data_IF_513711339158
#
_entry.id   IF_513711339158
#
_cell.length_a   1.000
_cell.length_b   1.000
_cell.length_c   1.000
_cell.angle_alpha   90.00
_cell.angle_beta   90.00
_cell.angle_gamma   90.00
#
_symmetry.space_group_name_H-M   'P 1'
#
loop_
_entity.id
_entity.type
_entity.pdbx_description
1 polymer ?
#
# COMPACT_ATOMS: atom_id res chain seq x y z
N UNK A 1 -7.31 18.23 -5.86
CA UNK A 1 -6.51 17.82 -4.61
C UNK A 1 -7.02 16.03 -4.52
N UNK A 2 -6.25 14.96 -4.27
CA UNK A 2 -6.71 13.85 -4.37
C UNK A 2 -8.10 13.24 -4.72
N UNK A 3 -8.02 12.58 -6.07
CA UNK A 3 -9.71 11.74 -6.30
C UNK A 3 -9.80 10.67 -6.32
N UNK A 4 -10.63 10.58 -4.95
CA UNK A 4 -11.26 8.88 -4.98
C UNK A 4 -12.31 8.45 -6.12
N UNK A 5 -11.64 7.30 -7.27
CA UNK A 5 -12.99 6.83 -7.70
C UNK A 5 -13.15 5.54 -7.47
N UNK A 6 -14.39 5.45 -7.36
CA UNK A 6 -15.08 4.03 -6.92
C UNK A 6 -16.11 3.79 -7.97
N UNK A 7 -16.29 2.33 -7.88
CA UNK A 7 -17.99 1.90 -8.30
C UNK A 7 -19.04 2.38 -6.71
N UNK A 8 -19.87 3.02 -7.05
CA UNK A 8 -20.91 3.54 -5.66
C UNK A 8 -21.15 1.77 -5.04
N UNK A 9 -21.19 0.85 -5.90
CA UNK A 9 -22.02 -0.58 -5.42
C UNK A 9 -21.14 -0.91 -4.58
N UNK A 10 -19.90 -0.16 -4.43
CA UNK A 10 -18.41 -0.98 -3.97
C UNK A 10 -18.67 -0.24 -1.92
N UNK A 11 -18.48 1.22 -2.26
CA UNK A 11 -19.26 1.73 -1.19
C UNK A 11 -20.08 1.49 -0.34
N UNK A 12 -21.47 0.84 -1.46
CA UNK A 12 -22.78 0.34 -0.26
C UNK A 12 -22.50 -1.15 -0.01
N UNK A 13 -21.67 -1.62 -0.43
CA UNK A 13 -21.14 -3.01 -0.14
C UNK A 13 -20.27 -2.56 1.22
N UNK A 14 -19.47 -1.90 1.33
CA UNK A 14 -18.55 -1.29 2.43
C UNK A 14 -19.01 -1.11 3.52
N UNK A 15 -20.83 -0.13 3.26
CA UNK A 15 -21.40 0.41 4.25
C UNK A 15 -22.19 -0.80 5.06
N UNK A 16 -22.85 -1.81 4.21
CA UNK A 16 -23.97 -2.29 4.15
C UNK A 16 -25.55 -1.71 3.99
N UNK A 17 -25.25 -0.46 3.17
CA UNK A 17 -26.62 0.00 2.52
C UNK A 17 -26.13 1.25 2.01
N UNK A 18 -27.25 0.88 1.00
CA UNK A 18 -27.73 2.17 -0.08
C UNK A 18 -27.80 3.22 0.08
N UNK A 19 -26.66 3.96 -1.15
CA UNK A 19 -26.94 5.43 -0.90
C UNK A 19 -27.85 5.89 -2.08
N UNK A 20 -28.33 7.52 -1.94
CA UNK A 20 -28.73 8.11 -3.18
C UNK A 20 -28.12 7.88 -4.26
N UNK A 21 -28.74 8.14 -5.77
CA UNK A 21 -27.79 8.31 -6.44
C UNK A 21 -28.10 9.53 -7.55
N UNK A 22 -28.91 10.24 -6.67
CA UNK A 22 -28.76 11.86 -6.60
C UNK A 22 -27.14 12.58 -6.23
N UNK A 23 -26.63 13.57 -7.24
CA UNK A 23 -25.51 14.08 -6.67
C UNK A 23 -25.21 14.88 -5.55
N UNK A 24 -27.06 16.03 -5.29
CA UNK A 24 -27.05 16.91 -4.30
C UNK A 24 -26.92 16.08 -3.06
N UNK A 25 -27.89 15.12 -3.45
CA UNK A 25 -27.84 14.03 -1.77
C UNK A 25 -26.42 13.09 -1.45
N UNK A 26 -25.99 12.93 -2.33
CA UNK A 26 -24.43 12.30 -2.27
C UNK A 26 -23.18 13.31 -1.47
N UNK A 27 -23.94 14.69 -2.29
CA UNK A 27 -22.73 15.68 -1.38
C UNK A 27 -23.07 15.89 -0.39
N UNK A 28 -24.28 16.00 0.49
CA UNK A 28 -24.31 16.08 1.90
C UNK A 28 -23.93 15.22 2.35
N UNK A 29 -23.67 13.70 2.07
CA UNK A 29 -23.17 12.50 2.92
C UNK A 29 -21.46 12.56 2.63
N UNK A 30 -21.03 13.31 1.61
CA UNK A 30 -19.45 13.12 1.27
C UNK A 30 -18.98 14.68 1.78
N UNK A 31 -19.97 15.25 2.40
CA UNK A 31 -19.59 16.77 3.07
C UNK A 31 -19.51 16.27 4.51
N UNK A 32 -19.37 14.94 5.08
CA UNK A 32 -18.64 14.70 6.36
C UNK A 32 -17.11 14.20 6.02
N UNK A 33 -16.98 14.12 5.15
CA UNK A 33 -15.73 13.70 4.68
C UNK A 33 -14.54 14.48 3.99
N UNK A 34 -14.96 15.87 3.81
CA UNK A 34 -15.05 17.06 2.96
C UNK A 34 -14.65 16.74 1.84
N UNK A 35 -15.37 15.65 1.24
CA UNK A 35 -15.48 15.21 -0.20
C UNK A 35 -16.54 15.90 -1.07
N UNK A 36 -16.74 16.11 -1.96
CA UNK A 36 -17.54 16.90 -3.25
C UNK A 36 -17.37 15.63 -4.27
N UNK A 37 -18.46 15.20 -4.69
CA UNK A 37 -18.44 14.70 -6.22
C UNK A 37 -18.44 15.53 -7.29
N UNK A 38 -16.91 15.05 -7.84
CA UNK A 38 -17.02 15.93 -8.90
C UNK A 38 -17.06 15.32 -10.17
N UNK A 39 -17.81 13.95 -10.61
CA UNK A 39 -18.39 13.54 -11.95
C UNK A 39 -18.96 12.17 -11.22
N UNK A 40 -19.92 11.91 -11.81
CA UNK A 40 -21.08 10.73 -11.90
C UNK A 40 -21.31 10.24 -13.04
N UNK A 41 -20.95 9.37 -13.66
CA UNK A 41 -21.72 8.62 -14.89
C UNK A 41 -22.46 7.29 -14.55
N UNK A 42 -23.17 7.01 -14.51
CA UNK A 42 -23.89 5.38 -14.25
C UNK A 42 -23.95 5.00 -12.89
N UNK A 43 -23.05 3.97 -12.55
CA UNK A 43 -22.27 3.63 -11.17
C UNK A 43 -21.01 4.35 -10.80
N UNK A 44 -19.90 4.97 -11.94
CA UNK A 44 -18.87 5.02 -11.53
C UNK A 44 -19.10 6.84 -10.91
N UNK A 45 -18.22 6.65 -10.03
CA UNK A 45 -18.41 7.88 -8.64
C UNK A 45 -16.67 8.49 -8.71
N UNK A 46 -16.46 9.77 -9.15
CA UNK A 46 -15.34 10.51 -8.64
C UNK A 46 -15.70 11.45 -7.67
N UNK A 47 -15.27 11.56 -6.42
CA UNK A 47 -15.16 12.26 -5.26
C UNK A 47 -14.13 12.91 -4.62
N UNK A 48 -13.92 14.04 -5.11
CA UNK A 48 -12.48 15.37 -4.72
C UNK A 48 -12.45 15.35 -3.57
N UNK A 49 -11.64 14.47 -2.50
CA UNK A 49 -11.44 14.69 -1.24
C UNK A 49 -10.73 15.91 -0.51
N UNK A 50 -10.90 16.68 0.05
CA UNK A 50 -10.19 18.36 -0.01
C UNK A 50 -9.20 18.28 1.07
N UNK A 51 -9.74 17.35 2.41
CA UNK A 51 -8.59 17.23 3.44
C UNK A 51 -7.31 16.29 2.56
N UNK A 52 -6.27 17.07 2.18
CA UNK A 52 -4.61 16.49 2.11
C UNK A 52 -3.83 15.94 3.32
N UNK A 53 -4.81 15.88 4.62
CA UNK A 53 -3.51 15.45 5.53
C UNK A 53 -4.73 13.90 6.32
N UNK A 54 -5.93 13.91 5.15
CA UNK A 54 -6.07 12.15 5.87
C UNK A 54 -6.26 11.39 4.42
N UNK A 55 -4.91 11.20 4.77
CA UNK A 55 -4.43 10.01 3.73
C UNK A 55 -5.56 8.76 3.93
N UNK A 56 -5.79 7.84 4.83
CA UNK A 56 -6.97 7.02 5.10
C UNK A 56 -8.08 7.43 4.47
N UNK A 57 -8.60 8.53 4.04
CA UNK A 57 -9.62 9.02 3.17
C UNK A 57 -9.61 9.17 1.57
N UNK A 58 -7.99 8.31 1.38
CA UNK A 58 -8.29 8.41 -0.14
C UNK A 58 -8.43 7.07 -1.02
N UNK A 59 -8.68 6.24 -0.09
CA UNK A 59 -9.47 5.22 -0.82
C UNK A 59 -11.13 4.65 -0.10
N UNK A 60 -11.80 4.00 -1.03
CA UNK A 60 -13.16 4.14 -0.94
C UNK A 60 -13.28 3.28 0.70
N UNK A 61 -12.50 2.03 1.37
CA UNK A 61 -12.49 1.72 2.59
C UNK A 61 -12.55 2.47 3.29
N UNK A 62 -11.60 3.93 3.41
CA UNK A 62 -11.28 5.01 4.63
C UNK A 62 -12.49 5.76 4.49
N UNK A 63 -13.34 5.99 3.11
CA UNK A 63 -14.56 6.74 3.36
C UNK A 63 -15.87 6.01 3.72
N UNK A 64 -15.82 4.99 3.90
CA UNK A 64 -16.93 4.04 4.02
C UNK A 64 -16.50 3.97 5.47
N UNK A 65 -15.61 3.93 5.97
CA UNK A 65 -15.48 3.70 7.76
C UNK A 65 -15.27 5.31 8.06
N UNK A 66 -14.84 6.09 7.54
CA UNK A 66 -15.60 7.43 8.17
C UNK A 66 -17.24 7.57 8.15
N UNK A 67 -17.91 7.38 7.29
CA UNK A 67 -19.05 7.46 6.74
C UNK A 67 -20.04 6.78 7.72
N UNK A 68 -19.57 5.61 8.15
CA UNK A 68 -20.06 4.51 9.11
C UNK A 68 -20.57 5.10 10.27
N UNK A 69 -19.69 5.47 10.82
CA UNK A 69 -20.09 6.86 12.03
C UNK A 69 -20.84 7.70 11.69
N UNK A 70 -20.85 8.56 10.33
CA UNK A 70 -21.72 9.53 10.42
C UNK A 70 -23.10 8.98 10.29
N UNK A 71 -23.41 8.04 9.39
CA UNK A 71 -24.61 7.38 9.28
C UNK A 71 -25.12 6.50 10.52
N UNK A 72 -24.53 6.55 11.38
CA UNK A 72 -25.08 6.02 12.64
C UNK A 72 -24.88 4.06 12.16
N UNK A 73 -24.16 3.62 11.72
CA UNK A 73 -24.05 1.95 11.10
C UNK A 73 -23.09 1.63 12.33
N UNK A 74 -21.86 1.74 12.16
CA UNK A 74 -21.42 1.61 13.46
C UNK A 74 -20.30 2.85 13.91
N UNK A 75 -20.41 2.99 15.32
CA UNK A 75 -20.60 3.79 16.16
C UNK A 75 -18.86 3.39 17.07
N UNK A 76 -18.21 5.11 17.34
CA UNK A 76 -17.07 4.02 18.51
C UNK A 76 -15.77 3.88 17.57
N UNK A 77 -14.62 3.64 18.31
CA UNK A 77 -13.52 3.54 17.64
C UNK A 77 -13.48 1.97 16.75
N UNK A 78 -13.72 1.69 15.91
CA UNK A 78 -13.10 0.44 15.06
C UNK A 78 -11.84 0.15 15.51
N UNK A 79 -12.12 -1.02 16.08
CA UNK A 79 -10.70 -1.99 17.08
C UNK A 79 -10.35 -3.17 15.33
N UNK A 80 -9.06 -2.54 14.63
CA UNK A 80 -8.10 -3.39 14.40
C UNK A 80 -7.40 -4.43 15.26
N UNK A 81 -7.15 -5.87 14.67
CA UNK A 81 -5.96 -6.27 15.80
C UNK A 81 -5.22 -7.46 14.89
N UNK A 82 -4.33 -7.32 15.25
CA UNK A 82 -3.11 -8.28 14.63
C UNK A 82 -3.52 -9.81 15.31
N UNK A 83 -3.77 -10.83 14.28
CA UNK A 83 -4.48 -12.15 14.65
C UNK A 83 -3.49 -13.17 14.83
N UNK A 84 -2.02 -12.73 14.86
CA UNK A 84 -1.22 -13.48 14.78
C UNK A 84 0.01 -13.27 14.04
N UNK A 85 1.20 -14.30 14.26
CA UNK A 85 2.52 -13.39 13.48
C UNK A 85 2.28 -14.72 11.93
N UNK A 86 3.01 -13.72 10.70
CA UNK A 86 2.82 -14.46 9.39
C UNK A 86 4.18 -15.26 9.65
N UNK A 87 4.56 -16.08 8.65
CA UNK A 87 5.50 -17.40 8.83
C UNK A 87 7.03 -16.46 7.89
N UNK A 88 6.98 -15.16 7.41
CA UNK A 88 7.72 -14.45 7.14
C UNK A 88 8.53 -13.15 8.04
N UNK A 89 9.81 -13.41 7.76
CA UNK A 89 10.58 -12.22 8.74
C UNK A 89 11.63 -11.64 7.45
N UNK A 90 11.57 -10.09 7.19
CA UNK A 90 12.25 -9.50 6.88
C UNK A 90 13.88 -8.41 7.39
N UNK A 91 15.00 -9.34 6.60
CA UNK A 91 16.41 -9.04 6.33
C UNK A 91 16.82 -7.90 5.77
N UNK A 92 16.61 -7.20 6.39
CA UNK A 92 17.62 -5.56 6.23
C UNK A 92 18.88 -5.18 6.12
N UNK A 93 19.67 -4.93 4.94
CA UNK A 93 20.58 -5.10 4.92
C UNK A 93 21.38 -3.76 5.17
N UNK A 94 22.67 -3.61 5.41
CA UNK A 94 23.14 -2.76 6.55
C UNK A 94 23.43 -1.07 5.81
N UNK A 95 23.76 -1.79 4.24
CA UNK A 95 24.01 -0.22 3.15
C UNK A 95 22.46 0.23 2.85
N UNK A 96 21.34 -0.18 2.83
CA UNK A 96 20.08 0.67 2.96
C UNK A 96 19.72 1.77 3.97
N UNK A 97 21.11 1.41 5.18
CA UNK A 97 21.25 2.95 6.15
C UNK A 97 20.76 4.17 5.14
N UNK A 98 22.01 4.51 4.22
CA UNK A 98 22.45 5.59 3.36
C UNK A 98 21.75 5.80 1.81
N UNK A 99 21.27 4.85 1.69
CA UNK A 99 20.00 4.73 0.44
C UNK A 99 18.69 5.02 0.66
N UNK A 100 17.64 4.30 1.43
CA UNK A 100 16.38 3.86 1.79
C UNK A 100 16.05 2.84 2.78
N UNK A 101 16.04 3.88 3.90
CA UNK A 101 16.62 3.15 5.37
C UNK A 101 15.37 2.76 5.93
N UNK A 102 14.37 2.53 5.55
CA UNK A 102 13.15 1.70 5.93
C UNK A 102 11.97 0.47 5.18
N UNK A 103 11.55 -0.14 5.53
CA UNK A 103 10.69 -1.14 5.24
C UNK A 103 9.66 -1.58 6.49
N UNK A 104 8.32 -1.68 5.62
CA UNK A 104 7.62 -2.00 6.95
C UNK A 104 6.53 -3.11 6.41
N UNK A 105 6.50 -4.13 7.07
CA UNK A 105 5.84 -5.31 6.16
C UNK A 105 4.90 -5.97 6.74
N UNK A 106 3.42 -6.21 6.19
CA UNK A 106 2.08 -6.52 6.73
C UNK A 106 1.79 -7.53 6.06
N UNK A 107 0.93 -9.12 6.19
CA UNK A 107 0.66 -9.61 5.83
C UNK A 107 -1.15 -10.18 6.51
N UNK A 108 -2.03 -9.89 4.92
CA UNK A 108 -3.47 -9.49 5.42
C UNK A 108 -4.53 -10.96 4.49
N UNK A 109 -4.54 -12.08 5.25
CA UNK A 109 -5.08 -13.25 5.11
C UNK A 109 -6.82 -13.22 5.02
N UNK A 110 -7.22 -14.16 4.07
CA UNK A 110 -8.45 -14.35 4.06
C UNK A 110 -9.06 -13.31 3.36
N UNK A 111 -8.46 -12.29 2.25
CA UNK A 111 -8.98 -10.87 1.37
C UNK A 111 -10.23 -10.97 0.71
N UNK A 112 -11.38 -10.31 0.55
CA UNK A 112 -12.10 -11.10 -0.76
C UNK A 112 -11.72 -9.42 -1.48
N UNK A 113 -11.41 -9.90 -2.56
CA UNK A 113 -10.83 -9.04 -3.33
C UNK A 113 -12.18 -9.26 -4.78
N UNK A 114 -12.41 -7.88 -5.51
CA UNK A 114 -13.16 -8.06 -6.91
C UNK A 114 -12.44 -6.74 -7.47
N UNK A 115 -12.41 -7.06 -9.02
CA UNK A 115 -11.80 -6.11 -9.85
C UNK A 115 -11.80 -4.33 -9.87
N UNK A 116 -13.03 -4.17 -8.97
CA UNK A 116 -12.89 -2.82 -8.58
C UNK A 116 -12.23 -2.81 -7.44
N UNK A 117 -12.40 -3.83 -6.47
CA UNK A 117 -11.94 -3.26 -5.41
C UNK A 117 -10.21 -3.62 -5.35
N UNK A 118 -9.45 -4.17 -6.19
CA UNK A 118 -8.00 -4.04 -6.83
C UNK A 118 -7.82 -2.45 -7.30
N UNK A 119 -8.34 -2.35 -8.19
CA UNK A 119 -8.68 -0.81 -8.93
C UNK A 119 -8.15 0.25 -7.99
N UNK A 120 -9.56 -0.01 -6.78
CA UNK A 120 -9.43 0.70 -5.74
C UNK A 120 -8.02 0.69 -5.30
N UNK A 121 -7.85 -0.08 -4.45
CA UNK A 121 -6.51 -0.08 -3.71
C UNK A 121 -4.87 0.51 -4.77
N UNK A 122 -4.97 -0.16 -5.87
CA UNK A 122 -3.82 0.08 -6.58
C UNK A 122 -4.04 1.51 -6.77
N UNK A 123 -5.25 2.35 -7.15
CA UNK A 123 -5.15 3.73 -6.88
C UNK A 123 -5.38 4.61 -5.51
N UNK A 124 -5.24 3.82 -4.14
CA UNK A 124 -5.16 4.10 -3.08
C UNK A 124 -3.53 3.90 -3.10
N UNK A 125 -2.84 2.89 -3.13
CA UNK A 125 -1.60 2.92 -3.43
C UNK A 125 -0.66 4.48 -4.44
N UNK A 126 -1.22 4.31 -5.43
CA UNK A 126 -1.02 5.20 -6.33
C UNK A 126 -1.05 7.11 -5.42
N UNK A 127 -1.88 6.83 -5.24
CA UNK A 127 -2.41 8.27 -3.88
C UNK A 127 -1.25 8.99 -3.19
N UNK A 128 -1.12 7.06 -2.19
CA UNK A 128 -0.64 7.18 -1.24
C UNK A 128 0.98 7.72 -1.56
N UNK A 129 1.75 7.09 -2.66
CA UNK A 129 3.04 7.26 -3.05
C UNK A 129 3.15 8.53 -3.91
N UNK A 130 2.21 9.00 -4.50
CA UNK A 130 2.46 10.25 -5.08
C UNK A 130 2.59 11.23 -4.27
N UNK A 131 1.51 11.79 -3.07
CA UNK A 131 1.17 12.79 -2.61
C UNK A 131 1.52 12.67 -0.99
N UNK A 132 1.56 11.10 -0.43
CA UNK A 132 2.04 11.18 1.44
C UNK A 132 3.57 10.98 0.88
N UNK A 133 4.15 9.87 -0.22
CA UNK A 133 5.21 9.58 -0.55
C UNK A 133 6.51 10.61 -1.38
N UNK A 134 5.57 11.76 -1.17
CA UNK A 134 6.43 12.63 -2.61
C UNK A 134 6.95 12.09 -3.98
N UNK A 135 5.75 11.55 -4.74
CA UNK A 135 6.21 10.79 -5.58
C UNK A 135 7.82 9.67 -5.46
N UNK A 136 6.70 9.03 -4.82
CA UNK A 136 7.72 7.30 -3.87
C UNK A 136 9.20 8.06 -2.87
N UNK A 137 9.71 9.01 -3.35
CA UNK A 137 10.72 9.40 -2.25
C UNK A 137 11.01 8.93 -1.07
N UNK A 138 9.56 9.29 -0.12
CA UNK A 138 9.31 9.19 0.95
C UNK A 138 8.87 7.46 0.94
N UNK A 139 7.88 7.55 0.64
CA UNK A 139 7.24 5.64 0.67
C UNK A 139 7.29 5.15 -0.48
N UNK A 140 7.56 3.96 -0.68
CA UNK A 140 6.51 3.04 -2.14
C UNK A 140 6.25 1.44 -1.52
N UNK A 141 4.55 1.76 -2.51
CA UNK A 141 4.21 0.45 -1.82
C UNK A 141 4.42 -0.68 -2.53
N UNK A 142 4.40 -1.94 -1.87
CA UNK A 142 4.49 -3.15 -3.08
C UNK A 142 3.39 -3.85 -2.19
N UNK A 143 2.11 -4.61 -3.46
CA UNK A 143 1.18 -5.47 -2.74
C UNK A 143 1.82 -6.75 -3.90
N UNK A 144 1.83 -7.88 -3.25
CA UNK A 144 2.34 -9.36 -3.54
C UNK A 144 0.96 -10.41 -2.75
N UNK A 145 1.12 -11.26 -4.21
CA UNK A 145 0.03 -12.73 -3.80
C UNK A 145 1.35 -13.35 -2.46
N UNK A 146 1.30 -13.22 -1.36
CA UNK A 146 2.09 -14.01 -0.03
C UNK A 146 1.96 -15.31 -0.34
N UNK A 147 1.17 -16.24 -0.97
CA UNK A 147 1.37 -17.94 -1.37
C UNK A 147 2.54 -18.38 -2.57
N UNK A 148 3.12 -17.41 -2.80
CA UNK A 148 4.34 -17.34 -3.86
C UNK A 148 5.36 -16.80 -3.30
N UNK A 149 5.56 -16.94 -1.98
CA UNK A 149 6.47 -16.03 -1.36
C UNK A 149 7.27 -17.01 -0.68
N UNK A 150 8.71 -17.32 -0.67
CA UNK A 150 9.40 -18.21 0.60
C UNK A 150 10.09 -17.43 1.36
N UNK A 151 10.28 -17.46 2.62
CA UNK A 151 10.63 -17.09 3.38
C UNK A 151 11.82 -17.36 3.88
N UNK A 152 13.08 -16.36 4.50
CA UNK A 152 12.61 -15.03 4.79
C UNK A 152 12.82 -14.25 3.31
N UNK A 153 12.22 -13.27 3.64
CA UNK A 153 12.05 -12.07 2.75
C UNK A 153 13.57 -11.14 2.65
N UNK A 154 14.23 -10.88 1.66
CA UNK A 154 15.68 -9.68 2.25
C UNK A 154 15.30 -8.80 1.53
N UNK A 155 15.62 -7.47 1.56
CA UNK A 155 15.54 -5.96 1.72
C UNK A 155 17.24 -6.19 1.54
N UNK A 156 17.75 -5.77 -0.09
CA UNK A 156 19.15 -6.14 0.39
C UNK A 156 19.23 -4.93 -0.88
N UNK A 157 20.67 -4.88 -1.35
CA UNK A 157 21.29 -3.97 -2.44
C UNK A 157 22.00 -4.70 -3.35
N UNK A 158 21.93 -4.25 -4.40
CA UNK A 158 22.13 -4.85 -5.72
C UNK A 158 23.03 -3.43 -6.64
N UNK A 159 24.34 -4.15 -7.48
CA UNK A 159 25.14 -3.30 -8.66
C UNK A 159 23.63 -3.50 -9.74
N UNK A 160 24.04 -2.08 -10.37
CA UNK A 160 22.73 -2.15 -11.55
C UNK A 160 22.52 -2.91 -12.64
N UNK A 161 24.00 -4.27 -13.24
CA UNK A 161 23.82 -5.42 -14.15
C UNK A 161 24.25 -6.38 -13.39
N UNK A 162 23.94 -6.64 -12.27
CA UNK A 162 24.45 -7.76 -11.14
C UNK A 162 22.75 -8.63 -11.18
N UNK A 163 21.50 -8.17 -10.80
CA UNK A 163 20.49 -8.72 -11.18
C UNK A 163 19.37 -8.29 -12.41
N UNK A 164 18.74 -9.62 -12.89
CA UNK A 164 17.64 -9.49 -13.74
C UNK A 164 16.47 -9.49 -13.66
N UNK A 165 15.18 -9.24 -13.59
CA UNK A 165 13.58 -9.82 -13.58
C UNK A 165 13.00 -9.35 -14.63
N UNK A 166 12.30 -9.80 -14.83
CA UNK A 166 10.84 -9.50 -16.06
C UNK A 166 10.35 -8.29 -14.95
N UNK A 167 9.93 -6.96 -15.25
CA UNK A 167 8.76 -5.96 -14.69
C UNK A 167 8.00 -5.99 -15.09
N UNK A 168 6.96 -5.42 -14.15
CA UNK A 168 5.64 -5.36 -14.11
C UNK A 168 5.02 -4.87 -15.88
N UNK A 169 4.24 -5.46 -16.38
CA UNK A 169 3.92 -5.10 -17.54
C UNK A 169 4.93 -5.36 -18.70
N UNK A 170 6.21 -6.47 -18.48
CA UNK A 170 7.28 -6.16 -19.51
C UNK A 170 7.42 -8.00 -19.36
N UNK A 171 7.55 -8.80 -20.82
CA UNK A 171 7.96 -10.28 -21.19
C UNK A 171 9.29 -10.32 -21.20
N UNK A 172 10.03 -9.44 -21.24
CA UNK A 172 11.68 -9.71 -21.43
C UNK A 172 12.14 -9.45 -19.96
N UNK A 173 13.30 -9.94 -19.66
CA UNK A 173 14.30 -10.23 -18.55
C UNK A 173 15.05 -8.90 -18.63
N UNK A 174 14.89 -8.09 -18.05
CA UNK A 174 15.82 -6.92 -17.93
C UNK A 174 16.58 -6.49 -16.31
N UNK A 175 17.80 -6.00 -17.17
CA UNK A 175 18.77 -5.83 -16.20
C UNK A 175 18.49 -4.62 -15.18
N UNK A 176 18.27 -4.00 -14.04
CA UNK A 176 18.17 -3.19 -13.13
C UNK A 176 18.28 -1.74 -13.51
N UNK A 177 19.41 -1.46 -14.76
CA UNK A 177 19.73 -0.70 -15.75
C UNK A 177 18.74 -0.22 -16.54
N UNK A 178 18.69 -1.67 -17.35
CA UNK A 178 17.83 -1.45 -18.33
C UNK A 178 16.23 -1.12 -18.18
N UNK A 179 16.14 -1.29 -16.49
CA UNK A 179 14.70 -1.39 -16.30
C UNK A 179 14.57 0.50 -16.36
N UNK A 180 15.91 1.25 -15.45
CA UNK A 180 15.82 2.38 -15.32
C UNK A 180 15.78 2.93 -17.10
N UNK A 181 15.95 2.55 -18.24
CA UNK A 181 16.20 3.31 -19.29
C UNK A 181 14.85 3.03 -20.00
N UNK A 182 14.36 1.73 -19.70
CA UNK A 182 13.57 0.96 -20.83
C UNK A 182 11.98 0.85 -20.15
N UNK A 183 12.16 0.77 -19.09
CA UNK A 183 10.83 0.69 -18.50
C UNK A 183 9.87 2.12 -18.38
N UNK A 184 8.96 2.65 -18.23
CA UNK A 184 7.91 3.80 -17.44
C UNK A 184 7.99 4.22 -16.63
N UNK A 185 7.92 3.26 -15.62
CA UNK A 185 8.79 3.86 -14.21
C UNK A 185 9.56 4.03 -13.95
N UNK A 186 10.59 3.16 -14.63
CA UNK A 186 12.05 3.63 -14.76
C UNK A 186 12.63 4.73 -15.08
N UNK A 187 11.92 5.40 -16.02
CA UNK A 187 12.43 7.17 -16.41
C UNK A 187 11.38 7.39 -15.45
N UNK A 188 10.42 7.08 -15.18
CA UNK A 188 9.54 8.23 -14.55
C UNK A 188 10.37 8.95 -12.82
N UNK A 189 10.78 7.31 -12.56
CA UNK A 189 11.22 7.27 -10.83
C UNK A 189 13.02 7.16 -10.66
N UNK A 190 13.17 6.75 -11.70
CA UNK A 190 15.07 6.36 -11.83
C UNK A 190 15.75 6.84 -10.75
N UNK A 191 15.55 8.28 -11.08
CA UNK A 191 15.87 9.58 -10.60
C UNK A 191 16.00 9.48 -9.02
N UNK A 192 15.65 8.76 -8.15
CA UNK A 192 15.66 8.20 -6.55
C UNK A 192 16.99 8.17 -6.35
N UNK A 193 17.38 6.57 -7.37
CA UNK A 193 18.01 5.23 -7.30
C UNK A 193 19.48 5.85 -7.85
N UNK A 194 19.70 6.36 -8.95
CA UNK A 194 20.69 6.76 -10.23
C UNK A 194 22.01 7.56 -9.25
N UNK A 195 21.44 8.58 -8.39
CA UNK A 195 22.43 8.92 -7.80
C UNK A 195 23.63 7.65 -6.62
N UNK A 196 23.07 7.13 -6.59
CA UNK A 196 24.00 5.88 -5.38
C UNK A 196 24.55 4.59 -6.94
N UNK A 197 25.11 4.30 -5.88
CA UNK A 197 26.24 2.64 -6.81
C UNK A 197 26.07 1.38 -6.38
N UNK A 198 25.20 1.29 -5.52
CA UNK A 198 23.76 0.11 -5.35
C UNK A 198 22.55 0.73 -5.43
N UNK A 199 21.73 -0.33 -5.39
CA UNK A 199 20.39 -0.24 -5.44
C UNK A 199 19.81 -0.98 -4.93
N UNK A 200 18.38 -0.66 -4.18
CA UNK A 200 17.76 -1.41 -3.55
C UNK A 200 17.15 -2.49 -4.20
N UNK A 201 16.75 -3.65 -3.80
CA UNK A 201 16.01 -4.89 -4.05
C UNK A 201 15.51 -5.62 -3.10
N UNK A 202 13.93 -5.96 -3.69
CA UNK A 202 13.86 -7.30 -2.32
C UNK A 202 13.53 -8.34 -3.50
N UNK A 203 14.23 -8.89 -2.70
CA UNK A 203 13.92 -10.88 -3.11
C UNK A 203 13.66 -11.76 -1.63
N UNK A 204 13.40 -13.29 -2.13
CA UNK A 204 12.50 -14.30 -1.15
C UNK A 204 13.89 -14.88 -1.13
N UNK A 205 13.86 -16.07 -0.22
CA UNK A 205 15.03 -16.72 -0.15
C UNK A 205 15.31 -17.57 -1.05
N UNK A 206 14.30 -18.18 -1.95
CA UNK A 206 14.73 -19.09 -3.30
C UNK A 206 15.34 -17.95 -4.48
N UNK A 207 15.54 -16.71 -4.18
CA UNK A 207 16.31 -15.37 -4.95
C UNK A 207 15.03 -15.41 -5.97
N UNK A 208 13.84 -15.33 -5.84
CA UNK A 208 12.70 -14.46 -6.74
C UNK A 208 12.85 -13.04 -6.48
N UNK A 209 12.79 -12.54 -6.92
CA UNK A 209 13.06 -10.98 -6.53
C UNK A 209 10.94 -10.24 -6.88
N UNK A 210 11.07 -9.63 -6.18
CA UNK A 210 9.74 -9.10 -5.49
C UNK A 210 9.81 -8.10 -6.36
N UNK A 211 10.36 -6.94 -5.64
CA UNK A 211 10.59 -5.58 -6.33
C UNK A 211 12.28 -4.90 -6.97
N UNK A 212 12.08 -4.00 -7.29
CA UNK A 212 13.14 -3.22 -7.21
C UNK A 212 12.75 -1.59 -6.70
N UNK A 213 12.50 -1.65 -5.49
CA UNK A 213 12.53 -0.33 -5.06
C UNK A 213 13.39 0.94 -5.26
N UNK A 214 12.02 2.19 -5.17
CA UNK A 214 10.42 2.75 -5.47
C UNK A 214 10.19 2.54 -7.03
N UNK A 215 11.13 1.77 -7.54
CA UNK A 215 10.66 1.77 -9.33
C UNK A 215 9.75 0.70 -9.73
N UNK A 216 9.66 -0.28 -9.60
CA UNK A 216 8.73 -1.38 -10.10
C UNK A 216 8.60 -2.88 -9.56
N UNK A 217 8.38 -3.14 -9.37
CA UNK A 217 7.73 -4.87 -9.03
C UNK A 217 7.65 -5.85 -10.14
N UNK A 218 8.17 -7.18 -9.98
CA UNK A 218 8.48 -8.37 -10.46
C UNK A 218 7.26 -8.38 -11.27
N UNK A 219 6.78 -9.32 -12.33
CA UNK A 219 5.86 -9.89 -12.52
C UNK A 219 5.53 -11.55 -12.42
N UNK A 220 7.17 -11.73 -11.37
CA UNK A 220 7.16 -13.18 -11.51
C UNK A 220 6.66 -13.58 -10.59
N UNK A 221 6.03 -12.85 -9.57
CA UNK A 221 5.67 -13.75 -7.88
C UNK A 221 4.24 -13.10 -8.33
N UNK A 222 3.39 -13.31 -9.43
CA UNK A 222 2.37 -13.26 -9.50
C UNK A 222 1.52 -11.66 -9.34
N UNK A 223 0.87 -11.08 -10.03
CA UNK A 223 -0.10 -9.67 -9.84
C UNK A 223 -0.95 -10.43 -8.83
N UNK A 224 -1.44 -9.23 -8.04
CA UNK A 224 -2.56 -9.28 -7.30
C UNK A 224 -3.91 -9.53 -8.31
N UNK A 225 -4.72 -10.63 -8.13
CA UNK A 225 -6.06 -11.20 -8.94
C UNK A 225 -7.28 -11.48 -7.80
N UNK A 226 -8.31 -11.35 -8.25
CA UNK A 226 -9.27 -11.89 -8.18
C UNK A 226 -9.76 -13.08 -7.15
N UNK A 227 -8.61 -13.68 -6.93
CA UNK A 227 -8.02 -15.46 -6.65
C UNK A 227 -7.39 -14.94 -5.50
N UNK A 228 -6.46 -14.13 -5.33
CA UNK A 228 -5.53 -13.74 -4.17
C UNK A 228 -5.82 -13.51 -3.35
N UNK A 229 -5.89 -14.56 -2.04
CA UNK A 229 -6.48 -14.38 -0.63
C UNK A 229 -5.22 -14.02 0.17
N UNK A 230 -4.44 -14.62 0.03
CA UNK A 230 -3.55 -13.56 1.05
C UNK A 230 -1.87 -12.50 0.52
N UNK A 231 -2.15 -11.27 1.28
CA UNK A 231 -1.18 -10.56 0.31
C UNK A 231 -0.97 -9.71 1.36
N UNK A 232 1.03 -10.21 0.93
CA UNK A 232 1.82 -9.14 1.82
C UNK A 232 1.93 -7.88 1.18
N UNK A 233 1.99 -6.69 2.07
CA UNK A 233 1.81 -5.46 1.83
C UNK A 233 3.49 -5.40 2.30
N UNK A 234 4.16 -4.37 1.41
CA UNK A 234 5.53 -3.77 1.94
C UNK A 234 5.04 -2.74 1.29
N UNK A 235 6.12 -1.54 2.38
CA UNK A 235 6.36 -0.31 2.27
C UNK A 235 7.87 0.25 2.78
N UNK A 236 8.29 0.85 1.31
CA UNK A 236 9.79 1.08 2.17
C UNK A 236 9.71 2.45 1.66
N UNK A 237 11.26 3.08 1.93
CA UNK A 237 10.91 4.47 2.59
C UNK A 237 12.38 5.28 2.82
N UNK A 238 12.25 6.48 3.58
CA UNK A 238 13.35 7.55 3.92
C UNK A 238 12.56 7.96 5.04
N UNK A 239 11.28 7.50 5.83
CA UNK A 239 11.01 8.20 6.80
C UNK A 239 10.29 7.45 7.40
N UNK A 240 10.33 6.47 8.63
CA UNK A 240 9.78 5.14 9.05
C UNK A 240 8.39 5.77 9.54
N UNK A 241 8.51 6.53 10.00
CA UNK A 241 6.71 7.26 10.37
C UNK A 241 5.82 7.27 9.10
N UNK A 242 6.38 8.00 8.18
CA UNK A 242 5.62 7.67 7.18
C UNK A 242 5.36 6.57 6.78
N UNK A 243 6.33 5.76 6.40
CA UNK A 243 6.43 4.07 6.17
C UNK A 243 5.24 3.30 6.90
N UNK A 244 5.61 3.40 8.33
CA UNK A 244 4.42 2.64 9.48
C UNK A 244 3.25 3.48 9.08
N UNK A 245 2.86 4.82 8.78
CA UNK A 245 1.39 5.21 8.42
C UNK A 245 1.19 4.51 7.41
N UNK A 246 1.51 4.31 6.15
CA UNK A 246 1.14 3.49 4.94
C UNK A 246 0.65 2.58 4.96
N UNK A 247 1.79 1.87 5.73
CA UNK A 247 1.40 0.50 5.87
C UNK A 247 -0.18 0.25 6.58
N UNK A 248 -0.44 0.60 7.63
CA UNK A 248 -0.90 0.82 8.29
C UNK A 248 -2.41 0.92 7.55
N UNK A 249 -2.87 2.20 6.63
CA UNK A 249 -4.01 2.76 6.07
C UNK A 249 -3.97 1.06 4.81
N UNK A 250 -3.06 0.77 4.23
CA UNK A 250 -3.50 -0.57 3.42
C UNK A 250 -3.60 -1.47 3.94
N UNK A 251 -3.22 -2.34 5.38
CA UNK A 251 -3.42 -3.03 6.07
C UNK A 251 -4.78 -3.11 6.37
N UNK A 252 -4.87 -2.01 6.86
CA UNK A 252 -6.98 -1.24 7.41
C UNK A 252 -7.81 -1.20 6.16
N UNK A 253 -7.32 -0.90 5.17
CA UNK A 253 -8.05 -0.77 4.12
C UNK A 253 -8.30 -2.53 3.44
N UNK A 254 -7.45 -3.57 3.37
CA UNK A 254 -7.41 -4.78 3.31
C UNK A 254 -8.40 -5.53 4.53
N UNK A 255 -8.23 -5.58 5.91
CA UNK A 255 -9.22 -5.53 7.00
C UNK A 255 -10.44 -5.32 6.56
N UNK A 256 -10.87 -4.12 6.22
CA UNK A 256 -12.14 -3.83 5.91
C UNK A 256 -12.93 -4.43 4.79
N UNK A 257 -12.28 -5.10 3.93
CA UNK A 257 -12.40 -6.03 2.94
C UNK A 257 -12.36 -7.82 3.34
N UNK A 258 -12.89 -7.70 4.88
CA UNK A 258 -12.83 -9.04 5.61
C UNK A 258 -10.92 -9.69 5.75
N UNK A 259 -10.49 -9.31 5.39
CA UNK A 259 -8.97 -9.58 5.80
C UNK A 259 -8.05 -9.75 7.39
N UNK A 260 -7.22 -10.70 7.10
CA UNK A 260 -6.74 -10.59 8.47
C UNK A 260 -5.71 -10.08 9.07
N UNK A 261 -5.47 -9.42 9.53
CA UNK A 261 -3.81 -8.58 9.54
C UNK A 261 -3.26 -9.59 10.38
N UNK A 262 -1.65 -10.57 9.77
CA UNK A 262 -0.63 -10.96 10.66
C UNK A 262 0.76 -9.58 10.81
N UNK A 263 1.12 -9.63 11.86
CA UNK A 263 2.47 -9.06 11.85
C UNK A 263 3.81 -10.08 11.14
N UNK A 264 4.45 -8.97 10.47
CA UNK A 264 5.93 -9.59 10.54
C UNK A 264 6.88 -8.93 11.01
N UNK A 265 7.87 -9.55 11.36
CA UNK A 265 9.00 -9.47 11.93
C UNK A 265 10.08 -8.50 10.92
N UNK A 266 10.62 -7.37 11.36
CA UNK A 266 11.62 -6.66 10.67
C UNK A 266 12.79 -7.41 11.07
N UNK A 267 14.24 -7.41 10.86
CA UNK A 267 15.53 -6.98 11.23
C UNK A 267 16.28 -6.13 10.75
N UNK A 268 16.51 -5.26 11.62
CA UNK A 268 17.42 -3.91 11.25
C UNK A 268 18.93 -4.06 11.92
N UNK A 269 19.66 -3.97 11.19
CA UNK A 269 21.24 -3.90 11.75
C UNK A 269 21.86 -2.74 12.13
N UNK A 270 21.12 -1.44 11.81
CA UNK A 270 21.10 -0.33 11.92
C UNK A 270 19.68 0.72 12.42
N UNK A 271 20.22 1.82 13.02
CA UNK A 271 21.31 2.39 13.49
C UNK A 271 22.02 1.72 14.85
N UNK A 272 21.22 0.74 15.59
CA UNK A 272 21.39 -0.33 16.46
C UNK A 272 20.76 -1.91 16.11
N UNK A 273 21.14 -2.60 16.62
CA UNK A 273 20.36 -4.01 16.23
C UNK A 273 19.39 -3.78 16.64
N UNK A 274 18.16 -4.26 15.86
CA UNK A 274 16.72 -3.89 16.59
C UNK A 274 15.85 -4.87 15.52
N UNK A 275 14.93 -5.40 16.51
CA UNK A 275 13.97 -6.41 15.31
C UNK A 275 12.82 -5.53 15.76
N UNK A 276 11.91 -5.38 14.49
CA UNK A 276 10.37 -4.76 14.71
C UNK A 276 9.48 -5.28 13.97
N UNK A 277 8.54 -5.20 14.95
CA UNK A 277 7.24 -6.04 14.56
C UNK A 277 5.76 -4.99 14.08
N UNK A 278 5.76 -5.31 12.79
CA UNK A 278 4.90 -4.26 11.76
C UNK A 278 3.64 -5.09 11.07
N UNK A 279 2.07 -4.35 11.04
CA UNK A 279 2.18 -3.14 11.25
C UNK A 279 1.72 -2.78 12.72
N UNK A 280 2.01 -1.76 13.04
CA UNK A 280 1.94 -0.66 14.24
C UNK A 280 0.47 -0.55 14.27
N UNK A 281 -0.48 -1.00 15.02
CA UNK A 281 -1.92 -0.40 15.07
C UNK A 281 -2.33 -0.17 16.00
N UNK A 282 -1.30 1.00 16.84
CA UNK A 282 -1.91 1.44 18.09
C UNK A 282 -2.89 2.51 18.40
N UNK A 283 -3.68 2.80 19.10
CA UNK A 283 -4.72 3.70 19.38
C UNK A 283 -4.85 4.95 20.39
N UNK A 284 -4.93 5.90 20.54
CA UNK A 284 -4.84 6.98 21.21
C UNK A 284 -6.27 7.25 22.38
N UNK A 285 -5.72 7.93 23.39
CA UNK A 285 -6.59 8.55 24.21
C UNK A 285 -6.47 9.98 24.24
N UNK A 286 -7.28 10.62 23.89
CA UNK A 286 -7.15 11.83 23.58
C UNK A 286 -8.41 12.38 25.05
N UNK A 287 -7.93 13.49 25.88
CA UNK A 287 -8.23 14.23 27.07
C UNK A 287 -8.63 15.52 26.71
N UNK A 288 -9.73 15.90 26.01
CA UNK A 288 -10.62 17.28 25.87
C UNK A 288 -10.26 17.75 26.88
N UNK A 289 -9.78 19.11 27.26
CA UNK A 289 -9.67 20.33 28.23
C UNK A 289 -10.79 21.26 27.89
#
# INVERSE_FOLDING_TARGET
MPTVEFNISELERLLGRRLPRDVEALNEIFAYVKGEVAYMEGEEVNVEVKDSNHPDLWGVEGISRALKGYLGIEEGLKHYRITGRSRTSIEVHETLAEIRPYIACGVVRNVELTGEAIKGLMHLQDKLDLTYGRGRRRTSIGLYNYDLITPPVHYMVSKPEEHAFVPLGFQERLSLREILQKHPKGVEYGHIVEGFKLWPLLKDDEGKILSFPPIINSNDLGKVTEETKNILVEVTGTREETVNDALTIMCTALADRGGEIESVEVHYSYPEERVVETPILNTAKLKLR
#
